data_IF_197401270799
#
_entry.id   IF_197401270799
#
_cell.length_a   1.000
_cell.length_b   1.000
_cell.length_c   1.000
_cell.angle_alpha   90.00
_cell.angle_beta   90.00
_cell.angle_gamma   90.00
#
_symmetry.space_group_name_H-M   'P 1'
#
loop_
_entity.id
_entity.type
_entity.pdbx_description
1 polymer ?
#
# COMPACT_ATOMS: atom_id res chain seq x y z
N UNK A 1 -5.45 -17.40 -7.00
CA UNK A 1 -5.50 -17.66 -5.76
C UNK A 1 -5.20 -16.02 -5.27
N UNK A 2 -4.08 -15.29 -5.63
CA UNK A 2 -3.57 -14.00 -5.08
C UNK A 2 -4.18 -12.65 -5.23
N UNK A 3 -5.09 -12.57 -7.07
CA UNK A 3 -6.14 -11.88 -6.99
C UNK A 3 -7.49 -11.79 -6.05
N UNK A 4 -7.98 -12.86 -5.70
CA UNK A 4 -9.18 -13.13 -5.04
C UNK A 4 -8.61 -12.65 -3.94
N UNK A 5 -7.49 -12.32 -3.24
CA UNK A 5 -6.66 -12.28 -1.85
C UNK A 5 -6.95 -10.48 -1.90
N UNK A 6 -6.51 -10.54 -2.79
CA UNK A 6 -5.86 -8.92 -3.20
C UNK A 6 -7.41 -8.35 -2.87
N UNK A 7 -8.25 -8.82 -3.77
CA UNK A 7 -10.12 -8.17 -4.10
C UNK A 7 -10.56 -8.04 -2.15
N UNK A 8 -10.30 -9.32 -1.75
CA UNK A 8 -10.90 -9.22 -0.20
C UNK A 8 -10.03 -8.25 0.86
N UNK A 9 -9.12 -7.87 0.19
CA UNK A 9 -8.37 -6.53 0.89
C UNK A 9 -8.91 -5.21 1.23
N UNK A 10 -9.05 -5.44 -0.80
CA UNK A 10 -9.27 -4.01 -0.94
C UNK A 10 -9.82 -4.17 -2.27
N UNK A 11 -11.47 -4.43 -1.89
CA UNK A 11 -12.28 -4.33 -2.68
C UNK A 11 -12.84 -2.87 -3.78
N UNK A 12 -12.76 -3.26 -5.04
CA UNK A 12 -13.19 -1.90 -5.84
C UNK A 12 -14.40 -1.01 -5.29
N UNK A 13 -14.27 0.03 -5.51
CA UNK A 13 -15.48 0.87 -5.14
C UNK A 13 -15.83 1.56 -6.54
N UNK A 14 -16.93 1.38 -6.46
CA UNK A 14 -17.66 2.38 -7.75
C UNK A 14 -18.47 3.48 -7.37
N UNK A 15 -18.45 3.91 -6.21
CA UNK A 15 -18.39 5.53 -5.77
C UNK A 15 -17.82 6.61 -6.12
N UNK A 16 -16.54 5.94 -5.24
CA UNK A 16 -15.26 6.39 -5.72
C UNK A 16 -14.60 6.08 -6.46
N UNK A 17 -14.96 5.71 -7.81
CA UNK A 17 -14.00 4.87 -9.11
C UNK A 17 -12.98 4.41 -8.89
N UNK A 18 -12.40 3.76 -7.36
CA UNK A 18 -11.28 3.05 -6.71
C UNK A 18 -11.62 1.65 -7.02
N UNK A 19 -10.18 1.62 -8.24
CA UNK A 19 -9.84 -0.34 -8.23
C UNK A 19 -10.05 -1.09 -7.14
N UNK A 20 -10.14 -2.17 -7.80
CA UNK A 20 -9.63 -3.50 -6.72
C UNK A 20 -8.29 -3.67 -6.75
N UNK A 21 -7.76 -4.32 -5.37
CA UNK A 21 -6.30 -4.54 -5.52
C UNK A 21 -6.08 -5.35 -6.04
N UNK A 22 -6.92 -5.90 -7.02
CA UNK A 22 -6.53 -7.18 -8.13
C UNK A 22 -6.49 -6.52 -9.45
N UNK A 23 -6.65 -5.54 -9.52
CA UNK A 23 -6.54 -4.56 -10.71
C UNK A 23 -5.02 -3.75 -11.35
N UNK A 24 -4.23 -3.61 -9.68
CA UNK A 24 -3.06 -3.28 -10.03
C UNK A 24 -1.95 -4.17 -10.17
N UNK A 25 -0.61 -4.11 -10.18
CA UNK A 25 0.37 -4.32 -10.94
C UNK A 25 1.05 -4.84 -9.92
N UNK A 26 0.42 -6.07 -9.42
CA UNK A 26 0.76 -6.51 -7.62
C UNK A 26 2.47 -7.49 -7.99
N UNK A 27 2.26 -8.17 -9.32
CA UNK A 27 3.30 -9.04 -9.86
C UNK A 27 4.63 -8.20 -10.42
N UNK A 28 4.54 -7.02 -10.63
CA UNK A 28 5.81 -6.28 -10.73
C UNK A 28 6.11 -5.68 -9.31
N UNK A 29 4.90 -5.24 -8.73
CA UNK A 29 5.42 -4.58 -7.05
C UNK A 29 6.71 -6.29 -6.56
N UNK A 30 5.98 -6.88 -6.51
CA UNK A 30 6.43 -8.23 -5.84
C UNK A 30 8.17 -8.57 -6.03
N UNK A 31 8.22 -8.30 -7.51
CA UNK A 31 9.69 -8.02 -8.34
C UNK A 31 10.27 -7.70 -7.53
N UNK A 32 9.98 -6.37 -8.36
CA UNK A 32 10.66 -5.13 -7.72
C UNK A 32 11.13 -5.27 -6.28
N UNK A 33 10.50 -5.36 -5.27
CA UNK A 33 10.58 -5.44 -4.17
C UNK A 33 10.99 -6.55 -3.25
N UNK A 34 11.56 -7.66 -4.50
CA UNK A 34 11.52 -9.14 -3.62
C UNK A 34 11.33 -9.58 -2.42
N UNK A 35 9.69 -9.56 -2.66
CA UNK A 35 8.83 -9.92 -1.47
C UNK A 35 7.99 -11.08 -1.95
N UNK A 36 8.92 -12.18 -2.72
CA UNK A 36 7.99 -13.80 -3.23
C UNK A 36 8.12 -14.30 -2.29
N UNK A 37 9.03 -14.42 -0.98
CA UNK A 37 8.97 -15.12 -0.02
C UNK A 37 7.56 -14.79 0.90
N UNK A 38 7.61 -13.59 1.15
CA UNK A 38 6.84 -13.22 2.36
C UNK A 38 5.23 -13.80 1.36
N UNK A 39 5.13 -13.27 0.08
CA UNK A 39 3.64 -13.62 -0.68
C UNK A 39 3.30 -15.24 -0.52
N UNK A 40 4.46 -15.76 -0.65
CA UNK A 40 4.19 -17.62 -0.82
C UNK A 40 3.85 -17.80 0.54
N UNK A 41 5.12 -17.56 1.82
CA UNK A 41 4.10 -18.08 3.07
C UNK A 41 2.75 -17.21 3.47
N UNK A 42 2.74 -16.56 2.98
CA UNK A 42 1.05 -16.11 3.76
C UNK A 42 -0.14 -16.42 2.85
N UNK A 43 0.25 -17.13 1.52
CA UNK A 43 -0.71 -17.72 0.99
C UNK A 43 -1.07 -19.27 1.49
N UNK A 44 0.39 -20.06 1.77
CA UNK A 44 0.03 -21.47 2.29
C UNK A 44 0.04 -21.15 3.91
N UNK A 45 -0.12 -20.10 4.90
CA UNK A 45 -0.86 -19.91 6.38
C UNK A 45 -2.27 -19.39 5.98
N UNK A 46 -2.61 -18.73 4.72
CA UNK A 46 -4.06 -19.11 4.39
C UNK A 46 -4.96 -19.98 4.18
N UNK A 47 -4.17 -20.58 3.25
CA UNK A 47 -4.55 -22.02 2.95
C UNK A 47 -4.91 -23.06 3.84
N UNK A 48 -4.07 -23.02 4.83
CA UNK A 48 -3.83 -24.31 6.11
C UNK A 48 -5.12 -23.33 6.65
N UNK A 49 -5.71 -21.92 7.31
CA UNK A 49 -6.70 -21.74 7.65
C UNK A 49 -7.77 -21.26 7.13
N UNK A 50 -8.06 -21.57 5.86
CA UNK A 50 -9.21 -21.79 5.53
C UNK A 50 -9.70 -23.11 5.37
N UNK A 51 -8.90 -24.09 4.99
CA UNK A 51 -9.57 -25.41 5.68
C UNK A 51 -9.62 -25.93 6.56
N UNK A 52 -8.83 -25.17 7.62
CA UNK A 52 -9.10 -25.85 9.20
C UNK A 52 -9.95 -25.19 9.36
N UNK A 53 -10.64 -24.15 9.00
CA UNK A 53 -11.96 -23.42 9.67
C UNK A 53 -13.14 -24.01 8.61
N UNK A 54 -13.19 -24.20 7.55
CA UNK A 54 -14.29 -24.37 6.29
C UNK A 54 -14.17 -25.95 5.32
N UNK A 55 -12.73 -26.48 5.94
CA UNK A 55 -12.73 -27.77 4.96
C UNK A 55 -12.86 -27.40 3.41
N UNK A 56 -12.46 -26.18 3.05
CA UNK A 56 -12.29 -25.51 1.50
C UNK A 56 -11.32 -24.96 1.38
N UNK A 57 -10.96 -24.70 0.11
CA UNK A 57 -9.96 -23.48 -0.55
C UNK A 57 -10.41 -22.30 -0.37
N UNK A 58 -9.54 -21.49 -0.16
CA UNK A 58 -10.20 -19.68 -0.03
C UNK A 58 -10.41 -19.49 -0.98
N UNK A 59 -10.43 -19.91 -2.27
CA UNK A 59 -10.70 -19.24 -3.33
C UNK A 59 -12.41 -19.47 -3.60
N UNK A 60 -12.47 -20.81 -2.76
CA UNK A 60 -14.89 -20.94 -2.89
C UNK A 60 -15.19 -20.69 -1.64
N UNK A 61 -14.50 -20.00 -0.97
CA UNK A 61 -15.60 -19.23 0.29
C UNK A 61 -15.87 -18.46 -0.21
N UNK A 62 -17.33 -18.10 -0.07
CA UNK A 62 -18.35 -16.44 0.20
C UNK A 62 -17.41 -15.26 0.36
N UNK A 63 -17.88 -14.31 0.77
CA UNK A 63 -17.27 -13.04 1.16
C UNK A 63 -17.11 -13.15 2.31
N UNK A 64 -18.41 -13.43 3.11
CA UNK A 64 -18.02 -13.14 4.78
C UNK A 64 -17.23 -14.45 5.64
N UNK A 65 -17.26 -15.65 4.65
CA UNK A 65 -16.10 -16.65 4.84
C UNK A 65 -14.81 -16.30 4.60
N UNK A 66 -14.41 -15.38 3.81
CA UNK A 66 -12.90 -15.17 2.94
C UNK A 66 -12.44 -14.21 4.30
N UNK A 67 -13.40 -13.26 4.44
CA UNK A 67 -12.92 -12.50 5.59
C UNK A 67 -12.78 -13.15 6.98
N UNK A 68 -13.56 -14.16 7.46
CA UNK A 68 -13.22 -14.97 8.90
C UNK A 68 -12.08 -15.50 8.40
N UNK A 69 -11.89 -16.36 7.29
CA UNK A 69 -10.50 -17.21 6.58
C UNK A 69 -9.02 -16.09 6.98
N UNK A 70 -9.26 -14.77 6.70
CA UNK A 70 -7.81 -13.57 6.78
C UNK A 70 -8.13 -13.32 8.78
N UNK A 71 -9.47 -13.47 8.87
CA UNK A 71 -8.78 -13.29 10.63
C UNK A 71 -8.44 -13.82 11.04
N UNK A 72 -8.57 -15.44 10.64
CA UNK A 72 -7.94 -16.56 11.31
C UNK A 72 -6.70 -16.43 11.27
N UNK A 73 -5.92 -16.35 10.05
CA UNK A 73 -4.80 -16.56 9.39
C UNK A 73 -3.82 -15.19 10.13
N UNK A 74 -4.50 -14.22 10.28
CA UNK A 74 -3.70 -12.93 11.36
C UNK A 74 -3.80 -13.47 12.62
N UNK A 75 -4.40 -14.08 13.71
CA UNK A 75 -4.56 -14.69 14.66
C UNK A 75 -3.58 -15.59 15.05
N UNK A 76 -3.14 -16.45 14.00
CA UNK A 76 -2.34 -17.59 13.85
C UNK A 76 -0.52 -16.69 13.62
N UNK A 77 -0.54 -15.71 12.51
CA UNK A 77 0.62 -15.51 12.69
C UNK A 77 0.17 -13.73 12.16
N UNK A 78 0.25 -12.79 13.19
CA UNK A 78 0.20 -11.57 13.36
C UNK A 78 1.54 -10.96 12.56
N UNK A 79 2.53 -11.28 12.81
CA UNK A 79 3.93 -10.56 12.10
C UNK A 79 3.60 -10.65 10.41
N UNK A 80 3.38 -12.14 10.06
CA UNK A 80 3.62 -12.13 8.75
C UNK A 80 2.42 -11.64 8.05
N UNK A 81 1.09 -11.62 8.17
CA UNK A 81 -0.24 -11.02 8.18
C UNK A 81 -0.26 -9.65 7.60
N UNK A 82 0.48 -8.92 8.84
CA UNK A 82 0.93 -7.27 9.09
C UNK A 82 2.01 -6.80 7.95
N UNK A 83 3.15 -7.81 7.64
CA UNK A 83 4.39 -7.63 6.72
C UNK A 83 3.53 -7.76 5.41
N UNK A 84 2.67 -9.21 5.19
CA UNK A 84 2.22 -8.85 3.61
C UNK A 84 0.69 -7.63 3.61
N UNK A 85 0.24 -7.55 4.46
CA UNK A 85 -0.72 -6.07 4.27
C UNK A 85 0.04 -5.25 4.05
N UNK A 86 1.06 -4.77 5.04
CA UNK A 86 1.73 -3.57 4.40
C UNK A 86 2.47 -3.41 3.01
N UNK A 87 2.64 -4.33 2.15
CA UNK A 87 3.15 -4.19 1.03
C UNK A 87 1.89 -4.42 -0.02
N UNK A 88 1.23 -4.86 0.27
CA UNK A 88 -0.55 -4.75 -0.45
C UNK A 88 -0.82 -3.13 -0.70
N UNK A 89 -1.22 -2.75 0.93
CA UNK A 89 -1.14 -1.27 0.84
C UNK A 89 0.07 -0.35 0.16
N UNK A 90 1.07 -0.83 0.25
CA UNK A 90 2.25 0.31 -0.56
C UNK A 90 1.84 -0.23 -2.12
N UNK A 91 1.78 -0.98 -2.69
CA UNK A 91 1.52 -1.44 -4.15
C UNK A 91 0.62 -0.60 -4.50
N UNK A 92 -0.56 -1.09 -3.14
CA UNK A 92 -1.62 -0.21 -4.06
C UNK A 92 -1.85 1.42 -4.35
N UNK A 93 -1.41 1.90 -3.02
CA UNK A 93 -1.18 3.43 -2.49
C UNK A 93 -0.06 3.90 -3.82
N UNK A 94 0.62 3.07 -3.99
CA UNK A 94 1.61 3.73 -4.96
C UNK A 94 1.48 3.80 -6.80
N UNK A 95 0.28 2.81 -7.27
CA UNK A 95 -0.44 2.61 -8.34
C UNK A 95 -0.66 3.98 -8.82
N UNK A 96 0.16 4.55 -9.75
CA UNK A 96 -0.54 6.11 -10.45
C UNK A 96 -2.40 5.88 -10.76
N UNK A 97 -2.93 5.38 -11.17
CA UNK A 97 -4.23 5.41 -11.12
C UNK A 97 -4.80 5.80 -10.15
N UNK A 98 -4.74 4.93 -8.56
CA UNK A 98 -5.07 5.37 -7.26
C UNK A 98 -4.39 6.76 -6.87
N UNK A 99 -3.14 7.09 -7.04
CA UNK A 99 -2.45 8.62 -6.73
C UNK A 99 -3.71 9.60 -7.75
N UNK A 100 -4.18 9.48 -9.19
CA UNK A 100 -5.02 10.33 -9.46
C UNK A 100 -6.37 10.52 -9.20
N UNK A 101 -7.04 9.11 -9.06
CA UNK A 101 -7.86 9.32 -8.41
C UNK A 101 -8.32 10.02 -7.01
N UNK A 102 -7.09 9.89 -5.81
CA UNK A 102 -6.95 10.14 -4.53
C UNK A 102 -6.85 11.86 -5.00
N UNK A 103 -6.23 12.43 -6.44
CA UNK A 103 -5.88 13.98 -6.34
C UNK A 103 -4.12 14.27 -5.73
N UNK A 104 -3.94 13.26 -5.33
CA UNK A 104 -2.27 13.68 -5.26
C UNK A 104 -1.33 13.27 -6.07
N UNK A 105 -0.40 14.03 -6.33
CA UNK A 105 0.85 14.06 -7.16
C UNK A 105 0.64 12.60 -7.53
N UNK A 106 0.41 12.61 -8.39
CA UNK A 106 0.63 10.75 -9.05
C UNK A 106 2.24 10.80 -9.84
N UNK A 107 2.81 11.61 -9.63
CA UNK A 107 4.60 12.17 -10.86
C UNK A 107 5.34 12.08 -9.51
N UNK A 108 6.50 11.50 -9.83
CA UNK A 108 7.74 11.88 -8.64
C UNK A 108 7.94 13.18 -8.95
N UNK A 109 8.28 14.65 -7.98
CA UNK A 109 8.19 15.62 -8.37
C UNK A 109 9.95 15.91 -8.41
N UNK A 110 11.13 14.82 -8.84
CA UNK A 110 12.04 14.95 -9.50
C UNK A 110 12.03 14.27 -10.66
N UNK A 111 12.51 14.88 -12.23
CA UNK A 111 13.17 16.23 -12.00
C UNK A 111 12.53 17.40 -12.09
N UNK A 112 11.22 17.39 -12.52
CA UNK A 112 10.11 18.26 -12.21
C UNK A 112 9.54 19.02 -11.59
N UNK A 113 9.93 18.87 -10.10
CA UNK A 113 9.63 19.42 -9.09
C UNK A 113 7.78 19.20 -9.09
N UNK A 114 7.47 19.80 -8.27
CA UNK A 114 5.92 20.29 -7.76
C UNK A 114 5.89 21.46 -8.59
N UNK A 115 4.73 21.60 -9.62
CA UNK A 115 4.50 23.26 -9.92
C UNK A 115 3.05 23.60 -8.74
N UNK A 116 3.95 24.68 -8.16
CA UNK A 116 3.60 25.73 -7.69
C UNK A 116 2.68 26.62 -8.45
N UNK A 117 1.26 26.74 -8.20
CA UNK A 117 0.81 27.64 -8.66
C UNK A 117 0.38 29.42 -7.98
N UNK A 118 0.09 30.25 -8.85
CA UNK A 118 -0.22 31.31 -8.07
C UNK A 118 -1.35 31.45 -7.03
N UNK A 119 -2.04 30.35 -6.79
CA UNK A 119 -3.28 29.77 -5.64
C UNK A 119 -2.33 29.42 -4.04
N UNK A 120 -1.33 29.20 -4.51
CA UNK A 120 -0.76 28.62 -3.28
C UNK A 120 -0.10 29.56 -2.58
N UNK A 121 -0.28 29.68 -1.38
CA UNK A 121 -0.53 30.52 -0.39
C UNK A 121 0.94 30.30 0.45
N UNK A 122 1.84 31.19 0.00
CA UNK A 122 3.22 31.19 0.58
C UNK A 122 3.25 32.24 1.66
N UNK A 123 2.36 32.45 2.15
CA UNK A 123 2.43 33.33 3.60
C UNK A 123 2.52 32.43 4.94
N UNK A 124 2.43 31.08 4.75
CA UNK A 124 2.76 29.93 5.58
C UNK A 124 4.13 29.82 5.93
N UNK A 125 5.01 30.20 4.47
CA UNK A 125 6.58 29.64 4.64
C UNK A 125 6.72 31.14 5.29
N UNK A 126 6.55 32.30 5.50
CA UNK A 126 7.40 33.62 5.95
C UNK A 126 7.69 33.18 7.32
N UNK A 127 7.03 32.90 8.37
CA UNK A 127 7.44 32.29 9.77
C UNK A 127 8.64 31.13 9.44
N UNK A 128 9.63 30.73 8.77
CA UNK A 128 10.37 29.63 8.07
C UNK A 128 11.51 30.79 7.58
N UNK A 129 11.00 31.43 7.18
CA UNK A 129 12.24 33.05 6.27
C UNK A 129 13.09 33.41 7.53
N UNK A 130 11.72 34.21 7.94
CA UNK A 130 12.22 34.87 8.77
C UNK A 130 13.02 34.50 10.32
N UNK A 131 12.89 33.08 10.82
CA UNK A 131 13.31 32.43 11.58
C UNK A 131 14.99 32.09 10.82
N UNK A 132 15.22 32.48 9.49
CA UNK A 132 16.62 32.25 8.59
C UNK A 132 17.16 30.52 9.02
N UNK A 133 18.85 30.33 8.46
CA UNK A 133 19.30 29.15 9.02
C UNK A 133 19.47 29.22 10.30
N UNK A 134 18.98 27.52 10.66
CA UNK A 134 19.03 26.77 11.50
C UNK A 134 20.33 25.74 11.82
N UNK A 135 21.43 25.46 10.72
CA UNK A 135 22.18 24.74 10.60
C UNK A 135 23.21 25.52 10.82
N UNK A 136 24.11 24.99 11.76
CA UNK A 136 25.77 25.57 12.33
C UNK A 136 26.40 25.37 10.81
N UNK A 137 27.35 26.16 10.79
CA UNK A 137 27.80 26.60 9.74
C UNK A 137 29.27 25.63 10.00
N UNK A 138 29.61 24.26 9.74
CA UNK A 138 30.50 23.76 10.06
C UNK A 138 31.98 24.50 9.63
N UNK A 139 32.75 24.69 10.83
CA UNK A 139 33.99 25.36 10.21
C UNK A 139 35.32 24.60 9.78
N UNK A 140 34.77 24.87 8.57
CA UNK A 140 36.54 23.56 8.14
C UNK A 140 37.63 23.89 8.23
N UNK A 141 37.91 23.76 9.62
CA UNK A 141 39.33 23.99 9.98
C UNK A 141 40.21 24.26 9.47
N UNK A 142 41.12 25.39 8.70
CA UNK A 142 42.21 25.55 7.97
C UNK A 142 43.21 25.85 9.08
#
# INVERSE_FOLDING_TARGET
MIKIVLDAIIPADSKLSMPSASEIDFSAYVIKHQIKKIVRDFLVELTKSSNEQFSNFFTDLNEDEKIKALNQCKLKNVRLFSDFLKHVFSAYYSDIRVLSLLEVGSLPPFPIGNIISEDDDWTILMSVYERGSIYREVDDGK
#
